data_IF_333303800659
#
_entry.id   IF_333303800659
#
_cell.length_a   1.000
_cell.length_b   1.000
_cell.length_c   1.000
_cell.angle_alpha   90.00
_cell.angle_beta   90.00
_cell.angle_gamma   90.00
#
_symmetry.space_group_name_H-M   'P 1'
#
loop_
_entity.id
_entity.type
_entity.pdbx_description
1 polymer ?
#
# COMPACT_ATOMS: atom_id res chain seq x y z
N UNK A 1 28.97 -50.71 26.81
CA UNK A 1 29.51 -49.64 27.07
C UNK A 1 29.29 -48.02 26.42
N UNK A 2 29.11 -47.54 27.16
CA UNK A 2 28.70 -45.80 27.03
C UNK A 2 28.24 -45.25 26.23
N UNK A 3 27.10 -44.61 26.85
CA UNK A 3 26.38 -43.36 26.40
C UNK A 3 27.26 -42.41 25.77
N UNK A 4 26.83 -41.51 24.61
CA UNK A 4 26.47 -40.05 24.74
C UNK A 4 25.65 -38.99 24.60
N UNK A 5 23.93 -39.22 24.86
CA UNK A 5 23.46 -37.74 24.44
C UNK A 5 24.08 -36.60 24.82
N UNK A 6 24.46 -35.24 24.18
CA UNK A 6 24.37 -34.19 24.88
C UNK A 6 24.41 -33.34 22.56
N UNK A 7 23.09 -32.47 23.34
CA UNK A 7 23.07 -31.01 23.41
C UNK A 7 23.96 -30.26 22.42
N UNK A 8 23.18 -29.64 21.75
CA UNK A 8 22.89 -28.27 22.19
C UNK A 8 21.94 -27.39 20.98
N UNK A 9 21.07 -26.55 21.18
CA UNK A 9 20.27 -25.13 20.48
C UNK A 9 20.96 -24.52 20.05
N UNK A 10 20.21 -23.68 18.95
CA UNK A 10 20.42 -22.23 18.82
C UNK A 10 21.74 -22.28 17.64
N UNK A 11 20.80 -21.82 16.00
CA UNK A 11 21.23 -20.22 15.37
C UNK A 11 20.80 -20.17 14.30
N UNK A 12 19.55 -19.32 15.07
CA UNK A 12 18.71 -18.43 14.18
C UNK A 12 19.54 -17.40 13.69
N UNK A 13 20.06 -17.76 12.03
CA UNK A 13 20.35 -17.05 11.50
C UNK A 13 19.56 -15.83 10.84
N UNK A 14 19.64 -14.43 11.81
CA UNK A 14 19.63 -13.16 11.20
C UNK A 14 20.02 -12.33 10.39
N UNK A 15 19.83 -12.68 9.17
CA UNK A 15 20.50 -11.81 8.22
C UNK A 15 20.42 -10.70 8.45
N UNK A 16 20.80 -9.62 9.01
CA UNK A 16 21.22 -8.47 8.76
C UNK A 16 22.11 -8.04 7.94
N UNK A 17 21.02 -7.49 6.13
CA UNK A 17 21.96 -7.03 5.24
C UNK A 17 21.99 -5.45 5.12
N UNK A 18 22.60 -4.81 5.28
CA UNK A 18 22.17 -3.46 5.06
C UNK A 18 22.52 -2.60 3.84
N UNK A 19 21.90 -2.16 3.10
CA UNK A 19 22.30 -1.53 2.18
C UNK A 19 21.99 0.45 2.87
N UNK A 20 23.51 0.95 2.50
CA UNK A 20 23.03 2.40 2.90
C UNK A 20 22.92 3.06 1.56
N UNK A 21 21.85 3.92 1.61
CA UNK A 21 21.33 5.02 0.36
C UNK A 21 21.16 6.22 1.42
N UNK A 22 21.85 7.14 1.32
CA UNK A 22 22.15 8.44 1.44
C UNK A 22 20.71 9.41 1.14
N UNK A 23 20.38 9.73 1.98
CA UNK A 23 19.36 10.95 2.03
C UNK A 23 19.72 12.49 0.89
N UNK A 24 18.93 12.05 -0.21
CA UNK A 24 19.29 13.19 -0.88
C UNK A 24 17.87 14.25 -0.58
N UNK A 25 18.47 15.09 0.34
CA UNK A 25 17.47 16.27 0.76
C UNK A 25 16.93 17.11 -0.51
N UNK A 26 15.57 16.57 -0.46
CA UNK A 26 14.60 17.53 -1.56
C UNK A 26 13.91 18.43 -0.58
N UNK A 27 14.07 19.80 -0.32
CA UNK A 27 13.08 20.48 0.64
C UNK A 27 11.95 21.57 -0.73
N UNK A 28 11.24 20.39 -0.43
CA UNK A 28 9.62 21.05 -1.18
C UNK A 28 9.11 22.01 -0.08
N UNK A 29 9.12 23.27 0.26
CA UNK A 29 8.57 24.40 1.00
C UNK A 29 7.28 24.31 0.24
N UNK A 30 6.03 24.05 0.56
CA UNK A 30 4.40 24.47 -0.34
C UNK A 30 3.82 24.61 0.92
N UNK A 31 2.89 25.58 1.44
CA UNK A 31 1.76 26.08 2.66
C UNK A 31 0.65 25.81 1.00
N UNK A 32 -0.67 25.13 1.01
CA UNK A 32 -0.98 24.82 2.64
C UNK A 32 -2.85 24.80 2.42
N UNK A 33 -3.56 23.95 2.29
CA UNK A 33 -5.14 24.11 3.01
C UNK A 33 -6.06 22.78 2.25
N UNK A 34 -6.25 22.10 3.32
CA UNK A 34 -7.35 21.26 3.94
C UNK A 34 -8.39 20.95 3.43
N UNK A 35 -8.40 19.63 2.57
CA UNK A 35 -8.74 18.34 1.83
C UNK A 35 -8.43 17.18 2.72
N UNK A 36 -7.39 17.54 3.56
CA UNK A 36 -6.47 16.06 4.22
C UNK A 36 -6.75 15.69 5.29
N UNK A 37 -7.92 16.20 6.19
CA UNK A 37 -8.24 15.78 7.28
C UNK A 37 -8.93 14.50 7.46
N UNK A 38 -10.27 14.88 6.73
CA UNK A 38 -11.21 13.80 6.67
C UNK A 38 -10.96 12.63 5.82
N UNK A 39 -9.78 12.33 5.31
CA UNK A 39 -9.20 11.49 4.26
C UNK A 39 -8.41 10.65 4.98
N UNK A 40 -7.95 11.10 5.95
CA UNK A 40 -7.17 11.14 7.20
C UNK A 40 -7.53 9.66 8.42
N UNK A 41 -8.63 10.36 8.52
CA UNK A 41 -9.10 9.73 9.67
C UNK A 41 -10.11 8.15 9.35
N UNK A 42 -10.78 8.46 7.85
CA UNK A 42 -11.28 7.34 7.35
C UNK A 42 -10.09 6.11 7.15
N UNK A 43 -8.96 6.41 6.61
CA UNK A 43 -7.53 5.66 6.85
C UNK A 43 -7.27 5.00 7.80
N UNK A 44 -7.36 5.39 8.93
CA UNK A 44 -6.63 5.30 10.35
C UNK A 44 -7.94 4.34 10.73
N UNK A 45 -9.43 4.57 10.85
CA UNK A 45 -10.47 4.02 11.49
C UNK A 45 -10.41 2.57 10.49
N UNK A 46 -10.44 2.63 9.12
CA UNK A 46 -10.50 1.07 8.52
C UNK A 46 -8.69 -0.05 9.11
N UNK A 47 -8.33 1.04 9.25
CA UNK A 47 -6.60 -0.05 9.81
C UNK A 47 -7.43 -0.65 11.30
N UNK A 48 -7.74 0.21 12.30
CA UNK A 48 -8.21 -0.02 13.45
C UNK A 48 -9.01 -1.30 13.48
N UNK A 49 -10.08 -1.22 12.33
CA UNK A 49 -11.01 -2.30 12.15
C UNK A 49 -10.55 -3.59 11.67
N UNK A 50 -9.23 -3.22 10.84
CA UNK A 50 -8.63 -4.28 10.08
C UNK A 50 -7.89 -5.36 11.86
N UNK A 51 -7.14 -4.42 12.29
CA UNK A 51 -6.35 -5.04 13.26
C UNK A 51 -6.78 -6.00 14.26
N UNK A 52 -8.58 -4.96 14.63
CA UNK A 52 -9.32 -5.85 15.66
C UNK A 52 -9.66 -7.35 15.00
N UNK A 53 -10.42 -7.21 13.80
CA UNK A 53 -10.60 -8.37 12.87
C UNK A 53 -9.79 -9.42 12.99
N UNK A 54 -8.41 -8.76 13.24
CA UNK A 54 -7.52 -10.19 13.04
C UNK A 54 -6.54 -10.23 14.34
N UNK A 55 -6.84 -9.24 14.96
CA UNK A 55 -6.14 -9.75 15.94
C UNK A 55 -4.69 -9.45 16.35
N UNK A 56 -4.62 -8.42 16.19
CA UNK A 56 -2.69 -8.26 15.65
C UNK A 56 -2.57 -7.77 17.11
N UNK A 57 -1.66 -8.15 17.40
CA UNK A 57 -0.52 -7.54 18.77
C UNK A 57 -0.22 -5.85 18.66
N UNK A 58 0.43 -5.53 19.27
CA UNK A 58 0.78 -4.32 19.04
C UNK A 58 1.63 -4.12 19.00
N UNK A 59 3.08 -4.70 18.81
CA UNK A 59 3.77 -5.01 17.95
C UNK A 59 3.72 -4.91 16.09
N UNK A 60 2.72 -6.19 16.09
CA UNK A 60 2.40 -5.98 14.84
C UNK A 60 1.88 -4.85 14.17
N UNK A 61 0.78 -4.11 15.02
CA UNK A 61 0.18 -3.02 14.60
C UNK A 61 1.64 -1.61 14.15
N UNK A 62 2.43 -1.63 15.27
CA UNK A 62 3.56 -0.84 14.76
C UNK A 62 4.37 -1.36 13.27
N UNK A 63 4.21 -2.49 13.25
CA UNK A 63 5.07 -2.72 12.37
C UNK A 63 4.35 -2.33 10.55
N UNK A 64 2.94 -2.65 10.64
CA UNK A 64 2.02 -2.54 9.69
C UNK A 64 1.66 -0.88 9.91
N UNK A 65 1.64 0.23 10.73
CA UNK A 65 1.95 1.81 10.52
C UNK A 65 3.48 2.00 9.83
N UNK A 66 4.57 1.48 10.34
CA UNK A 66 5.83 1.93 9.53
C UNK A 66 5.63 1.76 8.23
N UNK A 67 5.08 0.10 7.37
CA UNK A 67 4.94 -0.27 6.56
C UNK A 67 4.05 0.92 5.40
N UNK A 68 2.83 1.65 6.30
CA UNK A 68 1.70 2.06 5.48
C UNK A 68 2.96 3.50 5.00
N UNK A 69 3.47 3.90 6.42
CA UNK A 69 3.89 5.07 6.59
C UNK A 69 5.08 5.70 5.01
N UNK A 70 5.85 4.66 5.30
CA UNK A 70 7.07 4.71 3.93
C UNK A 70 6.03 4.04 2.71
N UNK A 71 5.44 3.34 2.64
CA UNK A 71 4.64 3.12 1.36
C UNK A 71 3.82 4.29 1.00
N UNK A 72 3.49 5.50 1.96
CA UNK A 72 2.86 6.76 1.97
C UNK A 72 3.77 7.66 1.42
N UNK A 73 4.95 7.59 1.48
CA UNK A 73 6.04 8.68 1.42
C UNK A 73 6.33 8.67 -0.03
N UNK A 74 7.26 7.08 -0.32
CA UNK A 74 7.01 6.61 -1.69
C UNK A 74 5.91 7.00 -2.76
N UNK A 75 5.55 6.36 -2.50
CA UNK A 75 3.70 6.76 -3.09
C UNK A 75 3.33 8.60 -3.64
N UNK A 76 4.11 9.53 -2.59
CA UNK A 76 3.46 10.69 -2.64
C UNK A 76 3.76 11.27 -4.39
N UNK A 77 4.69 11.75 -4.42
CA UNK A 77 5.01 12.37 -6.33
C UNK A 77 4.00 11.38 -7.15
N UNK A 78 3.85 9.93 -6.93
CA UNK A 78 3.26 9.03 -7.98
C UNK A 78 1.58 9.79 -8.05
N UNK A 79 1.28 9.80 -6.48
CA UNK A 79 -0.09 10.14 -6.49
C UNK A 79 -0.64 11.68 -7.07
N UNK A 80 0.31 12.47 -6.78
CA UNK A 80 0.20 13.68 -7.50
C UNK A 80 0.14 13.93 -8.91
N UNK A 81 1.15 13.16 -9.43
CA UNK A 81 0.61 12.54 -11.09
C UNK A 81 -0.26 11.67 -11.78
N UNK A 82 -0.69 10.71 -11.05
CA UNK A 82 -2.15 10.46 -10.61
C UNK A 82 -3.29 11.51 -10.60
N UNK A 83 -2.89 12.19 -9.72
CA UNK A 83 -4.59 13.38 -9.22
C UNK A 83 -4.47 14.33 -11.08
N UNK A 84 -2.79 14.68 -12.25
CA UNK A 84 -3.08 15.56 -12.78
C UNK A 84 -3.47 14.52 -13.88
N UNK A 85 -3.38 13.50 -14.03
CA UNK A 85 -4.09 12.65 -15.18
C UNK A 85 -5.22 12.59 -15.04
N UNK A 86 -5.95 12.50 -13.82
CA UNK A 86 -7.25 12.61 -13.59
C UNK A 86 -8.17 14.14 -14.08
N UNK A 87 -7.32 15.19 -13.68
CA UNK A 87 -7.82 16.33 -13.75
C UNK A 87 -7.85 16.69 -15.44
N UNK A 88 -7.10 16.28 -16.07
CA UNK A 88 -7.00 16.14 -17.60
C UNK A 88 -7.69 15.49 -18.29
N UNK A 89 -8.01 14.06 -17.63
CA UNK A 89 -9.14 13.54 -18.12
C UNK A 89 -10.54 13.82 -17.83
N UNK A 90 -10.66 14.98 -16.71
CA UNK A 90 -12.12 15.20 -16.28
C UNK A 90 -12.31 16.44 -17.42
N UNK A 91 -11.20 17.12 -17.74
CA UNK A 91 -11.11 18.30 -18.39
C UNK A 91 -11.83 17.78 -19.98
N UNK A 92 -11.05 16.87 -20.41
CA UNK A 92 -11.32 16.55 -22.04
C UNK A 92 -12.96 15.45 -21.98
N UNK A 93 -12.95 14.63 -20.66
CA UNK A 93 -14.76 14.58 -20.89
C UNK A 93 -15.63 15.47 -20.66
N UNK A 94 -15.22 16.84 -20.26
CA UNK A 94 -15.87 18.36 -19.84
C UNK A 94 -16.62 18.62 -21.79
N UNK A 95 -15.27 18.81 -22.10
CA UNK A 95 -15.56 19.33 -23.63
C UNK A 95 -16.44 18.83 -24.61
N UNK A 96 -16.91 19.32 -25.42
CA UNK A 96 -18.45 19.26 -26.16
C UNK A 96 -18.21 18.29 -26.95
N UNK A 97 -17.00 17.31 -27.69
CA UNK A 97 -16.67 16.69 -28.31
C UNK A 97 -15.29 15.66 -27.47
N UNK A 98 -15.30 14.50 -27.65
CA UNK A 98 -14.17 13.70 -27.04
C UNK A 98 -13.54 13.63 -27.70
N UNK A 99 -12.12 13.92 -27.71
CA UNK A 99 -11.12 13.52 -28.61
C UNK A 99 -10.35 12.22 -27.82
N UNK A 100 -10.64 11.38 -28.66
CA UNK A 100 -9.79 10.02 -28.19
C UNK A 100 -8.20 9.73 -28.27
N UNK A 101 -7.68 10.64 -29.60
CA UNK A 101 -6.37 10.88 -29.64
C UNK A 101 -5.24 11.16 -28.81
N UNK A 102 -6.27 12.58 -27.93
CA UNK A 102 -5.69 13.14 -26.93
C UNK A 102 -5.84 12.88 -25.70
N UNK A 103 -6.60 11.64 -25.28
CA UNK A 103 -6.67 10.94 -24.52
C UNK A 103 -5.97 9.79 -24.11
N UNK A 104 -5.76 9.06 -25.21
CA UNK A 104 -4.73 8.02 -25.49
C UNK A 104 -3.28 8.39 -25.40
N UNK A 105 -2.86 9.80 -26.26
CA UNK A 105 -1.49 10.22 -25.16
C UNK A 105 -1.70 10.46 -23.84
N UNK A 106 -2.46 11.42 -23.25
CA UNK A 106 -2.05 11.62 -21.79
C UNK A 106 -2.01 10.08 -21.06
N UNK A 107 -2.79 9.10 -21.69
CA UNK A 107 -2.80 7.46 -20.97
C UNK A 107 -1.58 7.26 -20.99
N UNK A 108 -0.75 7.42 -22.03
CA UNK A 108 0.79 6.77 -22.50
C UNK A 108 1.64 7.70 -21.96
N UNK A 109 1.43 8.80 -21.99
CA UNK A 109 2.23 9.55 -20.80
C UNK A 109 2.47 8.86 -19.32
N UNK A 110 1.17 8.63 -18.67
CA UNK A 110 1.30 8.07 -17.53
C UNK A 110 1.25 6.36 -16.91
N UNK A 111 1.25 6.39 -18.35
CA UNK A 111 1.19 4.26 -17.96
C UNK A 111 2.78 4.56 -16.76
N UNK A 112 3.70 4.96 -17.06
CA UNK A 112 4.97 4.49 -16.22
C UNK A 112 4.54 4.47 -14.76
N UNK A 113 3.69 5.87 -14.17
CA UNK A 113 3.12 6.39 -13.07
C UNK A 113 2.28 5.25 -12.04
N UNK A 114 1.10 4.99 -13.63
CA UNK A 114 0.25 3.46 -13.05
C UNK A 114 0.94 2.39 -12.97
N UNK A 115 2.09 1.82 -13.72
CA UNK A 115 3.05 0.23 -13.45
C UNK A 115 3.34 0.84 -11.93
N UNK A 116 4.35 1.62 -11.80
CA UNK A 116 5.10 2.04 -10.33
C UNK A 116 4.08 2.19 -9.19
N UNK A 117 2.50 2.62 -9.28
CA UNK A 117 1.82 2.35 -8.46
C UNK A 117 1.04 1.15 -7.93
N UNK A 118 1.27 0.07 -9.36
CA UNK A 118 0.36 -1.01 -9.18
C UNK A 118 2.02 -1.83 -8.25
N UNK A 119 3.01 -1.69 -8.81
CA UNK A 119 4.56 -2.43 -8.10
C UNK A 119 4.44 -1.97 -6.20
N UNK A 120 4.52 -0.32 -5.87
CA UNK A 120 4.50 0.16 -5.00
C UNK A 120 2.75 -0.99 -3.93
N UNK A 121 1.64 -1.00 -4.43
CA UNK A 121 0.95 -1.27 -3.38
C UNK A 121 0.97 -2.83 -3.72
N UNK A 122 1.61 -3.74 -4.54
CA UNK A 122 2.06 -4.88 -4.45
C UNK A 122 2.86 -5.53 -3.44
N UNK A 123 4.36 -4.83 -3.46
CA UNK A 123 5.33 -4.56 -2.34
C UNK A 123 4.55 -4.23 -1.10
N UNK A 124 3.45 -3.36 -1.07
CA UNK A 124 3.00 -2.68 0.44
C UNK A 124 2.51 -3.84 1.06
N UNK A 125 1.73 -4.41 0.29
CA UNK A 125 0.58 -5.74 0.39
C UNK A 125 1.16 -7.04 0.75
N UNK A 126 2.58 -7.30 0.21
CA UNK A 126 3.65 -8.36 0.89
C UNK A 126 4.14 -8.19 1.53
N UNK A 127 4.83 -6.87 1.72
CA UNK A 127 5.53 -6.97 3.43
C UNK A 127 4.29 -7.02 4.49
N UNK A 128 3.34 -5.84 4.45
CA UNK A 128 2.25 -6.28 5.50
C UNK A 128 1.31 -7.85 6.00
N UNK A 129 2.02 -8.44 4.92
CA UNK A 129 1.42 -10.24 4.73
C UNK A 129 2.22 -10.55 5.83
N UNK A 130 4.05 -10.62 5.38
CA UNK A 130 4.70 -11.19 6.31
C UNK A 130 4.87 -10.64 7.84
N UNK A 131 3.81 -9.71 8.12
CA UNK A 131 3.78 -9.27 9.69
C UNK A 131 3.20 -10.65 10.09
N UNK A 132 1.87 -10.99 9.38
CA UNK A 132 0.99 -11.93 9.91
C UNK A 132 1.46 -13.48 10.00
N UNK A 133 0.78 -14.15 11.48
CA UNK A 133 1.00 -14.97 11.07
C UNK A 133 0.09 -15.77 10.09
N UNK A 134 0.47 -17.33 10.11
CA UNK A 134 -0.12 -18.19 9.14
C UNK A 134 -2.21 -17.88 9.43
N UNK A 135 -1.82 -18.57 10.86
CA UNK A 135 -3.83 -17.86 10.88
C UNK A 135 -4.40 -17.27 10.42
N UNK A 136 -3.82 -15.61 10.88
CA UNK A 136 -4.12 -14.10 10.68
C UNK A 136 -3.85 -13.90 8.89
N UNK A 137 -3.40 -14.53 7.89
CA UNK A 137 -3.36 -14.32 7.06
C UNK A 137 -4.55 -15.26 6.07
N UNK A 138 -4.96 -16.14 6.34
CA UNK A 138 -5.65 -16.72 6.09
C UNK A 138 -7.08 -16.31 6.35
N UNK A 139 -7.15 -15.59 7.61
CA UNK A 139 -8.22 -14.58 8.07
C UNK A 139 -7.88 -13.75 7.12
N UNK A 140 -7.26 -13.15 6.54
CA UNK A 140 -7.14 -12.06 5.84
C UNK A 140 -7.37 -11.89 4.37
N UNK A 141 -7.02 -13.33 3.94
CA UNK A 141 -7.79 -13.36 2.81
C UNK A 141 -9.19 -14.01 2.63
N UNK A 142 -9.78 -14.56 3.76
CA UNK A 142 -11.07 -14.96 3.34
C UNK A 142 -12.02 -13.25 3.53
N UNK A 143 -11.16 -12.43 4.55
CA UNK A 143 -11.94 -11.14 4.53
C UNK A 143 -11.96 -10.42 3.51
N UNK A 144 -10.91 -10.70 2.07
CA UNK A 144 -10.26 -10.02 1.38
C UNK A 144 -11.85 -10.34 0.05
N UNK A 145 -12.12 -11.85 0.03
CA UNK A 145 -13.04 -12.96 -0.53
C UNK A 145 -13.98 -12.09 -0.52
N UNK A 146 -14.54 -11.99 1.09
CA UNK A 146 -15.76 -11.44 0.90
C UNK A 146 -16.08 -9.85 0.26
N UNK A 147 -14.96 -9.47 0.80
CA UNK A 147 -15.04 -7.94 -0.12
C UNK A 147 -15.43 -8.03 -1.47
N UNK A 148 -14.24 -8.76 -2.31
CA UNK A 148 -14.69 -8.69 -3.39
C UNK A 148 -16.18 -9.34 -4.00
N UNK A 149 -16.91 -10.40 -3.45
CA UNK A 149 -18.07 -10.82 -4.01
C UNK A 149 -19.15 -9.44 -3.69
N UNK A 150 -18.66 -8.77 -2.45
CA UNK A 150 -20.03 -7.09 -2.18
C UNK A 150 -19.43 -6.51 -3.32
N UNK A 151 -18.66 -6.50 -3.71
CA UNK A 151 -18.78 -5.55 -5.01
C UNK A 151 -19.43 -6.19 -6.34
N UNK A 152 -18.73 -7.26 -6.85
CA UNK A 152 -19.85 -8.10 -7.79
C UNK A 152 -21.64 -7.90 -7.67
N UNK A 153 -21.66 -8.05 -6.57
CA UNK A 153 -23.37 -7.65 -6.38
C UNK A 153 -24.14 -6.50 -6.60
N UNK A 154 -22.65 -5.59 -6.72
CA UNK A 154 -23.71 -4.04 -7.07
C UNK A 154 -23.84 -3.90 -8.35
N UNK A 155 -23.56 -4.67 -9.18
CA UNK A 155 -24.07 -3.95 -10.77
C UNK A 155 -24.47 -5.35 -11.48
N UNK A 156 -25.72 -5.93 -10.57
CA UNK A 156 -26.99 -6.91 -11.06
C UNK A 156 -27.88 -6.72 -10.17
N UNK A 157 -27.89 -5.53 -10.02
CA UNK A 157 -29.53 -4.62 -9.76
C UNK A 157 -29.90 -4.15 -10.49
#
# INVERSE_FOLDING_TARGET
>A
MNFSKNTKKTLVTLVAAGTLIAPVAYSVAGHGQDIGSMKMHYGEKKFKKIAKRLSLSDEQIEQMKTIREESKTQGMALKEQLKSFREQVKTEQASETFDEAKFAASYAQHQETFAQLAMLKAKTRHAMAQVLSQEQLEKWQGLMEKRKGKRGGRYND
#
